data_IF_729844737925
#
_entry.id   IF_729844737925
#
_cell.length_a   1.000
_cell.length_b   1.000
_cell.length_c   1.000
_cell.angle_alpha   90.00
_cell.angle_beta   90.00
_cell.angle_gamma   90.00
#
_symmetry.space_group_name_H-M   'P 1'
#
loop_
_entity.id
_entity.type
_entity.pdbx_description
1 polymer ?
#
# COMPACT_ATOMS: atom_id res chain seq x y z
N UNK A 1 -16.85 8.22 -4.58
CA UNK A 1 -17.59 7.05 -3.62
C UNK A 1 -18.29 7.36 -2.59
N UNK A 2 -17.11 7.24 -1.44
CA UNK A 2 -16.88 7.61 0.10
C UNK A 2 -17.44 9.06 0.54
N UNK A 3 -16.79 9.51 -0.33
CA UNK A 3 -17.01 10.87 -0.34
C UNK A 3 -18.38 11.61 -0.94
N UNK A 4 -18.99 11.03 -1.79
CA UNK A 4 -20.36 11.63 -2.37
C UNK A 4 -21.63 10.54 -1.62
N UNK A 5 -21.19 9.66 -1.25
CA UNK A 5 -21.68 8.82 -0.08
C UNK A 5 -22.19 9.36 1.33
N UNK A 6 -21.07 10.17 1.53
CA UNK A 6 -21.33 10.77 3.40
C UNK A 6 -21.76 12.23 2.92
N UNK A 7 -21.50 12.83 2.01
CA UNK A 7 -21.55 14.20 1.76
C UNK A 7 -22.38 15.05 0.01
N UNK A 8 -23.37 14.15 -0.38
CA UNK A 8 -23.98 14.30 -1.14
C UNK A 8 -24.36 15.18 -1.65
N UNK A 9 -24.39 16.48 -0.81
CA UNK A 9 -25.49 17.57 -0.77
C UNK A 9 -24.05 18.66 -1.52
N UNK A 10 -22.67 18.02 -1.53
CA UNK A 10 -21.40 19.35 -1.24
C UNK A 10 -21.28 18.42 -2.54
N UNK A 11 -21.02 17.08 -2.74
CA UNK A 11 -19.69 16.49 -3.52
C UNK A 11 -20.51 15.63 -4.49
N UNK A 12 -20.44 16.21 -5.75
CA UNK A 12 -20.53 14.83 -7.06
C UNK A 12 -19.47 14.38 -7.70
N UNK A 13 -19.24 13.41 -7.45
CA UNK A 13 -18.13 12.44 -8.22
C UNK A 13 -18.41 11.76 -9.19
N UNK A 14 -17.73 12.23 -10.97
CA UNK A 14 -17.81 11.90 -12.21
C UNK A 14 -16.57 10.92 -12.36
N UNK A 15 -16.86 9.68 -12.74
CA UNK A 15 -15.67 8.67 -13.12
C UNK A 15 -15.69 8.92 -14.48
N UNK A 16 -14.18 8.81 -14.84
CA UNK A 16 -14.32 8.96 -15.90
C UNK A 16 -12.91 8.34 -16.87
N UNK A 17 -12.80 7.14 -17.70
CA UNK A 17 -11.53 6.32 -17.51
C UNK A 17 -11.09 6.85 -19.00
N UNK A 18 -11.54 7.74 -19.56
CA UNK A 18 -10.82 8.29 -20.75
C UNK A 18 -11.00 10.05 -21.14
N UNK A 19 -10.48 10.93 -20.13
CA UNK A 19 -11.16 12.06 -20.03
C UNK A 19 -10.29 12.78 -21.43
N UNK A 20 -9.71 12.42 -21.51
CA UNK A 20 -8.42 12.98 -22.91
C UNK A 20 -9.06 12.62 -24.28
N UNK A 21 -10.09 11.45 -24.46
CA UNK A 21 -10.26 10.41 -25.91
C UNK A 21 -9.03 10.33 -26.21
N UNK A 22 -8.39 9.21 -25.90
CA UNK A 22 -7.31 8.53 -26.31
C UNK A 22 -8.18 7.20 -27.08
N UNK A 23 -8.11 7.01 -28.16
CA UNK A 23 -8.33 5.61 -28.49
C UNK A 23 -7.09 4.65 -28.01
N UNK A 24 -8.20 3.61 -27.14
CA UNK A 24 -7.25 2.32 -26.52
C UNK A 24 -7.07 1.54 -27.22
N UNK A 25 -7.12 1.39 -28.96
CA UNK A 25 -6.90 0.31 -29.59
C UNK A 25 -5.44 1.07 -29.87
N UNK A 26 -4.94 2.03 -30.14
CA UNK A 26 -3.83 2.47 -31.21
C UNK A 26 -3.43 4.18 -30.38
N UNK A 27 -3.89 3.99 -29.21
CA UNK A 27 -2.90 5.33 -28.25
C UNK A 27 -3.14 6.58 -29.58
N UNK A 28 -4.32 6.61 -30.56
CA UNK A 28 -4.35 7.77 -30.96
C UNK A 28 -5.51 8.67 -30.52
N UNK A 29 -5.77 10.10 -31.07
CA UNK A 29 -6.68 10.99 -30.40
C UNK A 29 -7.71 11.02 -31.08
N UNK A 30 -9.09 10.90 -30.43
CA UNK A 30 -10.16 10.72 -30.85
C UNK A 30 -10.44 12.34 -31.67
N UNK A 31 -10.82 12.47 -32.89
CA UNK A 31 -11.29 14.27 -33.41
C UNK A 31 -12.14 14.49 -32.81
N UNK A 32 -12.24 15.67 -32.79
CA UNK A 32 -13.20 16.46 -32.08
C UNK A 32 -13.54 16.04 -30.70
N UNK A 33 -12.98 15.52 -29.80
CA UNK A 33 -12.76 15.07 -28.13
C UNK A 33 -13.26 16.69 -27.56
N UNK A 34 -14.56 16.89 -26.48
CA UNK A 34 -15.37 17.65 -26.24
C UNK A 34 -14.68 18.20 -24.41
N UNK A 35 -14.43 16.92 -24.26
CA UNK A 35 -13.53 17.29 -22.44
C UNK A 35 -14.36 17.49 -21.49
N UNK A 36 -15.79 16.72 -21.50
CA UNK A 36 -16.73 17.52 -21.08
C UNK A 36 -16.61 17.19 -19.63
N UNK A 37 -15.90 16.13 -19.44
CA UNK A 37 -15.66 15.54 -17.71
C UNK A 37 -14.63 16.62 -17.02
N UNK A 38 -13.92 17.13 -18.01
CA UNK A 38 -12.71 18.09 -17.78
C UNK A 38 -13.78 19.62 -17.26
N UNK A 39 -13.78 19.65 -18.46
CA UNK A 39 -15.02 21.25 -18.19
C UNK A 39 -16.01 21.29 -17.37
N UNK A 40 -16.62 19.98 -16.92
CA UNK A 40 -17.39 19.89 -16.00
C UNK A 40 -17.22 19.72 -14.92
N UNK A 41 -16.08 19.31 -14.01
CA UNK A 41 -15.41 19.71 -12.67
C UNK A 41 -14.76 20.48 -12.31
N UNK A 42 -15.19 21.06 -10.74
CA UNK A 42 -14.44 22.25 -10.21
C UNK A 42 -13.14 21.64 -10.04
N UNK A 43 -12.78 20.20 -9.46
CA UNK A 43 -11.87 19.57 -9.15
C UNK A 43 -11.26 17.92 -10.43
N UNK A 44 -10.24 17.88 -10.95
CA UNK A 44 -9.68 16.97 -11.40
C UNK A 44 -9.27 16.43 -10.65
N UNK A 45 -9.21 15.23 -10.26
CA UNK A 45 -8.53 14.18 -9.37
C UNK A 45 -8.30 13.68 -10.12
N UNK A 46 -6.51 13.00 -10.16
CA UNK A 46 -6.09 11.98 -10.54
C UNK A 46 -4.93 11.24 -9.60
N UNK A 47 -4.72 9.67 -9.72
CA UNK A 47 -4.02 8.90 -9.03
C UNK A 47 -3.18 8.20 -9.31
N UNK A 48 -1.62 8.38 -9.38
CA UNK A 48 -0.55 7.77 -9.67
C UNK A 48 -0.21 7.85 -11.00
N UNK A 49 0.30 6.98 -11.63
CA UNK A 49 0.63 6.92 -13.06
C UNK A 49 -0.22 6.34 -13.96
N UNK A 50 -1.43 6.44 -14.77
CA UNK A 50 -2.45 5.81 -15.64
C UNK A 50 -1.25 4.54 -16.53
N UNK A 51 -2.37 3.79 -16.63
CA UNK A 51 -2.28 1.92 -17.72
C UNK A 51 -1.84 2.51 -18.93
N UNK A 52 -2.32 4.03 -19.78
CA UNK A 52 -1.74 4.25 -20.77
C UNK A 52 -0.69 5.12 -20.53
N UNK A 53 0.66 4.79 -20.10
CA UNK A 53 2.09 5.59 -19.51
C UNK A 53 2.03 6.84 -19.43
N UNK A 54 2.92 6.95 -18.39
CA UNK A 54 3.45 8.22 -17.79
C UNK A 54 2.90 9.15 -18.11
N UNK A 55 2.70 9.50 -19.46
CA UNK A 55 2.28 10.84 -20.51
C UNK A 55 0.69 11.07 -19.95
N UNK A 56 0.06 10.21 -19.54
CA UNK A 56 -1.30 10.19 -19.42
C UNK A 56 -1.75 11.21 -18.55
N UNK A 57 -1.35 10.85 -17.33
CA UNK A 57 -1.59 11.49 -16.07
C UNK A 57 -0.97 13.07 -16.18
N UNK A 58 0.21 13.46 -16.67
CA UNK A 58 0.88 14.62 -17.20
C UNK A 58 0.16 15.07 -18.58
N UNK A 59 -0.76 15.00 -19.03
CA UNK A 59 -1.52 15.59 -20.14
C UNK A 59 -2.68 15.86 -19.64
N UNK A 60 -3.47 14.65 -18.68
CA UNK A 60 -5.07 14.90 -17.99
C UNK A 60 -4.16 16.35 -17.19
N UNK A 61 -2.98 16.82 -16.09
CA UNK A 61 -2.97 17.43 -15.71
C UNK A 61 -2.87 18.94 -16.44
N UNK A 62 -1.91 19.02 -17.56
CA UNK A 62 -2.26 20.01 -17.87
C UNK A 62 -3.35 20.27 -19.02
N UNK A 63 -4.14 19.45 -19.69
CA UNK A 63 -5.65 19.81 -20.43
C UNK A 63 -6.79 20.37 -19.34
N UNK A 64 -6.21 19.80 -17.94
CA UNK A 64 -7.27 20.66 -16.90
C UNK A 64 -6.66 22.02 -16.37
N UNK A 65 -5.02 21.73 -16.94
CA UNK A 65 -4.71 23.47 -16.26
C UNK A 65 -5.50 24.70 -17.38
N UNK A 66 -5.45 23.75 -19.00
CA UNK A 66 -5.92 25.15 -20.24
C UNK A 66 -7.55 25.19 -19.83
N UNK A 67 -8.26 24.69 -19.14
CA UNK A 67 -9.75 24.71 -18.96
C UNK A 67 -9.39 25.57 -17.77
N UNK A 68 -8.95 26.13 -16.90
CA UNK A 68 -8.64 26.42 -15.64
C UNK A 68 -9.25 25.58 -14.31
N UNK A 69 -9.01 24.82 -14.52
CA UNK A 69 -9.65 23.49 -13.49
C UNK A 69 -8.85 23.04 -12.36
N UNK A 70 -9.03 23.01 -11.07
CA UNK A 70 -7.87 22.87 -9.87
C UNK A 70 -7.94 21.12 -10.12
N UNK A 71 -6.39 20.67 -10.32
CA UNK A 71 -6.48 19.69 -10.16
C UNK A 71 -5.34 19.30 -8.71
N UNK A 72 -5.50 17.96 -8.19
CA UNK A 72 -5.39 17.50 -7.25
C UNK A 72 -4.72 16.25 -7.92
N UNK A 73 -3.49 15.85 -7.39
CA UNK A 73 -2.52 15.25 -7.69
C UNK A 73 -2.76 13.95 -6.08
N UNK A 74 -3.10 12.93 -5.97
CA UNK A 74 -2.61 11.69 -5.22
C UNK A 74 -1.79 10.69 -5.41
N UNK A 75 -0.97 10.31 -4.86
CA UNK A 75 -0.18 9.11 -4.87
C UNK A 75 0.71 8.48 -3.32
N UNK A 76 0.55 7.58 -3.43
CA UNK A 76 0.88 6.30 -2.26
C UNK A 76 2.45 5.93 -2.67
N UNK A 77 2.81 6.22 -3.55
CA UNK A 77 4.69 5.42 -3.51
C UNK A 77 5.72 7.15 -3.84
N UNK A 78 6.70 6.64 -4.22
CA UNK A 78 7.31 7.84 -4.62
C UNK A 78 8.37 7.79 -5.78
N UNK A 79 7.55 7.57 -6.52
CA UNK A 79 7.72 7.21 -8.14
C UNK A 79 9.04 8.36 -8.51
N UNK A 80 9.25 9.38 -8.05
CA UNK A 80 10.75 10.10 -7.87
C UNK A 80 11.87 9.76 -7.69
N UNK A 81 11.50 8.25 -6.92
CA UNK A 81 13.25 8.00 -6.43
C UNK A 81 12.95 6.47 -6.33
N UNK A 82 12.70 5.48 -7.43
CA UNK A 82 12.86 4.10 -7.67
C UNK A 82 14.06 3.53 -7.75
N UNK A 83 14.74 2.65 -6.32
CA UNK A 83 15.85 2.04 -6.31
C UNK A 83 15.86 1.11 -7.30
N UNK A 84 17.95 0.98 -7.75
CA UNK A 84 17.79 -0.08 -8.94
C UNK A 84 17.84 -1.38 -9.00
N UNK A 85 17.43 -1.92 -7.55
CA UNK A 85 16.52 -3.11 -7.23
C UNK A 85 15.51 -3.51 -7.50
N UNK A 86 14.99 -2.28 -7.32
CA UNK A 86 12.95 -2.18 -7.84
C UNK A 86 12.97 -2.61 -9.43
N UNK A 87 12.14 -3.90 -9.63
CA UNK A 87 11.67 -4.40 -10.79
C UNK A 87 11.46 -3.38 -12.06
N UNK A 88 11.02 -2.59 -11.84
CA UNK A 88 9.99 -1.22 -12.92
C UNK A 88 11.22 -0.28 -13.21
N UNK A 89 12.54 -0.08 -12.29
CA UNK A 89 13.64 0.76 -12.54
C UNK A 89 13.88 0.83 -13.35
N UNK A 90 14.58 0.12 -14.48
CA UNK A 90 14.79 0.32 -16.15
C UNK A 90 13.68 1.08 -16.61
N UNK A 91 12.25 0.55 -16.67
CA UNK A 91 10.98 1.30 -16.81
C UNK A 91 11.18 2.79 -16.91
N UNK A 92 11.15 3.00 -16.04
CA UNK A 92 11.22 4.22 -15.02
C UNK A 92 12.14 5.07 -15.77
N UNK A 93 13.24 4.75 -15.85
CA UNK A 93 15.09 5.54 -15.80
C UNK A 93 14.31 5.77 -17.82
N UNK A 94 14.28 4.26 -18.22
CA UNK A 94 13.83 4.38 -19.97
C UNK A 94 12.95 5.07 -20.36
N UNK A 95 11.56 5.84 -19.86
CA UNK A 95 10.49 6.10 -20.10
C UNK A 95 10.52 7.47 -19.72
N UNK A 96 11.54 8.05 -18.81
CA UNK A 96 11.45 9.43 -17.93
C UNK A 96 10.64 9.55 -17.30
N UNK A 97 10.49 8.79 -16.46
CA UNK A 97 9.20 8.75 -15.88
C UNK A 97 9.22 9.38 -14.42
N UNK A 98 10.23 9.64 -13.98
CA UNK A 98 10.76 10.32 -12.85
C UNK A 98 10.45 11.65 -13.32
N UNK A 99 11.02 12.47 -14.47
CA UNK A 99 10.52 13.71 -14.71
C UNK A 99 9.17 14.45 -15.10
N UNK A 100 8.16 13.23 -15.96
CA UNK A 100 7.19 13.74 -15.82
C UNK A 100 6.17 13.18 -14.28
N UNK A 101 6.51 12.47 -13.72
CA UNK A 101 6.50 12.87 -11.72
C UNK A 101 6.60 13.91 -11.35
N UNK A 102 7.84 14.47 -11.74
CA UNK A 102 8.15 15.68 -10.91
C UNK A 102 6.91 17.10 -11.53
N UNK A 103 7.34 16.72 -12.95
CA UNK A 103 6.07 17.69 -13.92
C UNK A 103 4.98 17.63 -13.15
N UNK A 104 3.83 16.59 -12.79
CA UNK A 104 3.04 16.56 -12.63
C UNK A 104 2.78 16.78 -10.58
N UNK A 105 3.76 16.60 -10.37
CA UNK A 105 4.03 17.91 -9.23
C UNK A 105 4.13 18.79 -9.10
N UNK A 106 4.84 19.56 -9.44
CA UNK A 106 4.99 20.57 -10.22
C UNK A 106 3.75 21.74 -10.56
N UNK A 107 2.95 21.29 -11.09
CA UNK A 107 1.78 21.64 -11.73
C UNK A 107 0.50 21.32 -11.20
N UNK A 108 0.38 20.41 -10.17
CA UNK A 108 -0.95 20.33 -9.35
C UNK A 108 -1.39 21.37 -8.51
N UNK A 109 -2.19 21.61 -8.49
CA UNK A 109 -2.77 22.55 -7.41
C UNK A 109 -2.34 22.24 -6.13
N UNK A 110 -2.91 20.39 -5.84
CA UNK A 110 -3.03 19.53 -4.66
C UNK A 110 -2.12 18.59 -4.83
N UNK A 111 -0.98 18.23 -4.15
CA UNK A 111 -0.73 17.33 -4.16
C UNK A 111 -0.53 16.54 -2.38
N UNK A 112 -1.71 15.87 -2.56
CA UNK A 112 -1.28 14.19 -1.82
C UNK A 112 -0.63 13.43 -1.27
N UNK A 113 -0.12 13.25 -0.11
CA UNK A 113 1.10 11.93 -0.40
C UNK A 113 0.50 11.33 1.02
N UNK A 114 1.00 10.12 1.52
CA UNK A 114 0.43 8.84 2.74
C UNK A 114 0.72 9.35 3.93
N UNK A 115 2.16 9.75 4.10
CA UNK A 115 2.71 10.06 5.08
C UNK A 115 3.88 10.98 5.09
N UNK A 116 4.65 11.72 6.69
CA UNK A 116 5.46 12.99 6.32
C UNK A 116 6.77 13.22 5.89
N UNK A 117 7.21 11.87 5.80
CA UNK A 117 8.76 11.57 5.15
C UNK A 117 8.40 11.53 3.84
N UNK A 118 7.40 11.20 3.11
CA UNK A 118 6.67 10.88 1.70
C UNK A 118 6.57 12.69 1.61
N UNK A 119 6.25 13.50 1.85
CA UNK A 119 5.66 14.66 1.58
C UNK A 119 7.10 15.71 1.82
N UNK A 120 8.30 15.37 2.70
CA UNK A 120 9.24 15.82 2.93
C UNK A 120 10.54 15.66 1.69
N UNK A 121 10.36 14.87 0.67
CA UNK A 121 10.75 14.31 -0.29
C UNK A 121 9.97 14.73 -1.48
N UNK A 122 8.64 14.82 -1.48
CA UNK A 122 8.00 16.09 -2.56
C UNK A 122 8.35 17.63 -2.57
N UNK A 123 8.25 18.05 -1.81
CA UNK A 123 8.43 19.47 -1.53
C UNK A 123 9.34 19.73 -2.48
N UNK A 124 10.96 19.67 -2.78
CA UNK A 124 11.36 20.00 -3.65
C UNK A 124 11.13 20.04 -4.72
N UNK A 125 10.05 19.38 -4.92
CA UNK A 125 9.68 19.58 -6.78
C UNK A 125 7.97 20.17 -6.91
N UNK A 126 7.70 20.50 -5.53
CA UNK A 126 6.43 21.02 -5.88
C UNK A 126 6.55 22.53 -6.24
N UNK A 127 5.39 23.11 -7.19
CA UNK A 127 5.37 24.72 -7.76
C UNK A 127 4.98 25.48 -7.21
N UNK A 128 5.52 26.74 -7.16
CA UNK A 128 5.26 28.13 -6.46
C UNK A 128 3.63 28.50 -5.68
N UNK A 129 3.41 27.68 -4.76
CA UNK A 129 1.88 28.43 -4.92
C UNK A 129 0.76 26.94 -4.75
N UNK A 130 1.63 25.63 -4.73
CA UNK A 130 0.66 24.88 -4.78
C UNK A 130 0.71 24.33 -3.23
N UNK A 131 -0.23 23.61 -2.72
CA UNK A 131 -0.39 23.12 -1.72
C UNK A 131 0.16 21.85 -1.83
N UNK A 132 0.57 21.11 -0.31
CA UNK A 132 1.34 19.67 -0.01
C UNK A 132 0.32 19.15 0.96
N UNK A 133 -0.43 18.16 0.96
CA UNK A 133 -0.83 17.97 2.39
C UNK A 133 -0.91 16.31 2.60
N UNK A 134 -0.53 15.65 4.01
CA UNK A 134 -1.15 14.33 4.02
C UNK A 134 -2.04 13.88 4.59
N UNK A 135 -2.15 12.95 3.66
CA UNK A 135 -3.33 12.23 4.27
C UNK A 135 -3.58 10.76 3.64
N UNK A 136 -3.19 9.90 4.69
CA UNK A 136 -2.93 8.91 5.33
C UNK A 136 -4.07 7.58 4.41
N UNK A 137 -3.68 6.48 3.56
CA UNK A 137 -4.53 5.63 3.19
C UNK A 137 -5.51 5.25 4.31
N UNK A 138 -6.41 4.78 3.96
CA UNK A 138 -7.84 4.59 4.82
C UNK A 138 -8.18 3.18 4.12
N UNK A 139 -9.39 2.79 5.17
CA UNK A 139 -9.54 1.34 4.36
C UNK A 139 -11.27 1.63 4.73
N UNK A 140 -12.25 1.16 3.93
CA UNK A 140 -13.85 1.24 3.98
C UNK A 140 -14.20 0.04 5.00
N UNK A 141 -14.22 -0.14 6.27
CA UNK A 141 -14.36 -0.95 6.83
C UNK A 141 -15.92 -1.72 6.98
N UNK A 142 -16.71 -1.00 6.64
CA UNK A 142 -18.28 -1.66 6.00
C UNK A 142 -18.42 -2.46 4.75
N UNK A 143 -17.53 -2.39 3.75
CA UNK A 143 -16.85 -3.61 3.12
C UNK A 143 -17.37 -5.01 3.52
N UNK A 144 -17.71 -5.76 2.78
CA UNK A 144 -18.22 -7.29 3.38
C UNK A 144 -16.72 -7.56 3.45
N UNK A 145 -15.51 -7.84 2.94
CA UNK A 145 -13.93 -8.33 2.14
C UNK A 145 -13.32 -7.93 3.92
N UNK A 146 -13.91 -6.91 4.53
CA UNK A 146 -13.13 -6.27 5.84
C UNK A 146 -14.00 -6.83 7.19
N UNK A 147 -15.32 -7.53 7.34
CA UNK A 147 -16.33 -8.02 7.86
C UNK A 147 -16.43 -9.34 8.00
N UNK A 148 -15.60 -10.18 7.43
CA UNK A 148 -15.23 -11.49 7.47
C UNK A 148 -15.25 -12.14 8.70
N UNK A 149 -15.64 -13.40 9.14
CA UNK A 149 -15.19 -14.08 10.43
C UNK A 149 -13.40 -14.33 10.24
N UNK A 150 -13.09 -14.57 11.54
CA UNK A 150 -11.70 -14.97 11.29
C UNK A 150 -11.97 -16.89 11.45
N UNK A 151 -10.72 -17.19 10.67
CA UNK A 151 -11.37 -18.83 11.03
C UNK A 151 -11.07 -19.27 12.33
N UNK A 152 -11.62 -20.35 12.93
CA UNK A 152 -11.52 -21.00 13.88
C UNK A 152 -10.09 -21.51 13.65
N UNK A 153 -9.45 -21.62 15.51
CA UNK A 153 -8.23 -21.78 14.90
C UNK A 153 -8.23 -23.52 15.48
N UNK A 154 -7.48 -24.22 15.01
CA UNK A 154 -7.27 -25.74 15.10
C UNK A 154 -6.91 -26.24 16.37
N UNK A 155 -7.45 -27.21 17.11
CA UNK A 155 -7.48 -27.80 18.14
C UNK A 155 -5.41 -27.79 18.38
N UNK A 156 -4.98 -28.24 17.58
CA UNK A 156 -3.47 -28.22 17.93
C UNK A 156 -2.74 -26.57 17.57
N UNK A 157 -2.67 -25.82 18.99
CA UNK A 157 -1.83 -24.69 19.14
C UNK A 157 -0.77 -24.46 18.43
N UNK A 158 -1.12 -24.06 17.02
CA UNK A 158 0.32 -22.97 16.82
C UNK A 158 0.32 -21.66 16.31
N UNK A 159 1.36 -20.99 16.41
CA UNK A 159 1.19 -19.59 15.63
C UNK A 159 1.44 -19.54 14.53
N UNK A 160 0.25 -18.90 13.80
CA UNK A 160 0.41 -18.56 12.11
C UNK A 160 0.89 -17.12 12.11
N UNK A 161 2.15 -17.28 11.85
CA UNK A 161 2.97 -15.81 10.93
C UNK A 161 2.34 -16.01 9.48
N UNK A 162 1.96 -14.80 8.99
CA UNK A 162 1.92 -15.03 7.29
C UNK A 162 2.31 -13.42 6.41
N UNK A 163 2.32 -13.31 5.32
CA UNK A 163 3.28 -12.23 4.94
C UNK A 163 2.20 -12.44 3.60
N UNK A 164 1.47 -10.98 3.38
CA UNK A 164 0.86 -11.02 2.30
C UNK A 164 1.56 -9.67 1.21
N UNK A 165 2.09 -9.60 -0.01
CA UNK A 165 2.94 -9.02 -0.80
C UNK A 165 2.35 -9.14 -2.45
N UNK A 166 2.36 -7.94 -3.58
CA UNK A 166 2.77 -8.30 -4.85
C UNK A 166 4.00 -8.60 -5.04
N UNK A 167 4.14 -8.71 -6.25
CA UNK A 167 5.63 -9.54 -7.13
C UNK A 167 6.94 -7.86 -7.14
N UNK A 168 6.56 -7.31 -6.25
CA UNK A 168 8.07 -6.25 -6.14
C UNK A 168 8.48 -6.42 -5.20
N UNK A 169 8.29 -7.56 -4.17
CA UNK A 169 8.82 -7.36 -3.22
C UNK A 169 10.21 -8.23 -2.66
N UNK A 170 10.71 -8.80 -4.01
CA UNK A 170 11.68 -9.56 -3.72
C UNK A 170 13.18 -9.08 -2.63
N UNK A 171 13.49 -8.12 -2.88
CA UNK A 171 14.57 -7.45 -2.13
C UNK A 171 14.08 -7.51 -0.25
N UNK A 172 12.94 -6.89 -0.39
CA UNK A 172 12.02 -6.95 1.15
C UNK A 172 12.71 -8.45 1.92
N UNK A 173 11.87 -9.58 1.09
CA UNK A 173 11.76 -10.53 1.38
C UNK A 173 12.98 -11.11 1.93
N UNK A 174 14.16 -10.81 0.93
CA UNK A 174 16.03 -11.32 1.53
C UNK A 174 16.06 -10.72 2.33
N UNK A 175 15.62 -9.89 3.29
CA UNK A 175 15.85 -9.39 4.89
C UNK A 175 15.24 -10.48 5.62
N UNK A 176 14.31 -11.01 5.42
CA UNK A 176 13.41 -12.40 5.95
C UNK A 176 13.93 -14.01 5.38
N UNK A 177 14.64 -13.73 4.64
CA UNK A 177 15.39 -14.74 4.02
C UNK A 177 15.57 -15.51 5.46
N UNK A 178 15.55 -17.23 5.90
CA UNK A 178 15.99 -17.97 6.81
C UNK A 178 15.91 -17.70 7.83
N UNK A 179 14.22 -16.59 8.51
CA UNK A 179 14.02 -16.46 9.48
C UNK A 179 12.98 -17.75 10.05
N UNK A 180 12.34 -18.05 8.87
CA UNK A 180 11.64 -19.06 9.09
C UNK A 180 12.37 -20.70 9.31
N UNK A 181 12.79 -20.44 9.26
CA UNK A 181 13.62 -21.88 9.78
C UNK A 181 14.59 -22.00 10.73
N UNK A 182 14.70 -20.55 11.21
CA UNK A 182 15.54 -20.45 12.96
C UNK A 182 14.60 -20.40 13.83
N UNK A 183 13.67 -20.15 13.72
CA UNK A 183 12.29 -19.63 14.71
C UNK A 183 11.79 -21.31 15.11
N UNK A 184 11.72 -21.72 13.99
CA UNK A 184 11.43 -23.14 13.73
C UNK A 184 12.19 -24.18 14.63
N UNK A 185 13.85 -24.20 14.63
CA UNK A 185 14.19 -24.60 15.39
C UNK A 185 14.83 -24.16 16.56
N UNK A 186 14.19 -23.00 17.03
CA UNK A 186 13.60 -22.21 18.44
C UNK A 186 12.62 -22.60 19.34
N UNK A 187 11.44 -23.06 18.55
CA UNK A 187 10.06 -23.46 19.05
C UNK A 187 9.30 -24.94 19.07
N UNK A 188 10.49 -25.31 17.89
CA UNK A 188 9.23 -26.44 17.31
C UNK A 188 8.96 -26.35 15.79
N UNK A 189 8.89 -27.10 14.87
CA UNK A 189 8.14 -27.27 13.58
C UNK A 189 7.16 -27.23 13.66
N UNK A 190 6.20 -28.14 14.59
CA UNK A 190 5.21 -28.46 14.79
C UNK A 190 4.18 -27.22 15.25
N UNK A 191 5.00 -26.44 15.68
CA UNK A 191 4.09 -24.78 16.55
C UNK A 191 4.25 -23.64 15.91
N UNK A 192 4.88 -23.99 14.26
CA UNK A 192 4.71 -22.52 13.94
C UNK A 192 3.71 -23.17 12.30
N UNK A 193 3.16 -22.08 11.68
CA UNK A 193 2.72 -22.41 10.20
C UNK A 193 3.39 -21.18 9.87
N UNK A 194 3.78 -21.16 8.72
CA UNK A 194 4.33 -19.98 7.42
C UNK A 194 3.31 -20.19 5.95
N UNK A 195 2.52 -19.02 6.01
CA UNK A 195 1.41 -18.40 5.18
C UNK A 195 2.15 -17.36 4.85
N UNK A 196 1.64 -17.55 3.44
CA UNK A 196 2.76 -16.49 1.93
C UNK A 196 1.46 -16.35 1.08
N UNK A 197 1.16 -14.98 1.08
CA UNK A 197 -0.26 -14.81 0.11
C UNK A 197 0.53 -13.89 -1.17
N UNK A 198 0.00 -14.07 -2.41
CA UNK A 198 0.19 -12.89 -3.56
C UNK A 198 0.15 -14.37 -4.77
N UNK A 199 0.56 -15.34 -4.57
CA UNK A 199 1.14 -15.99 -5.93
C UNK A 199 -0.32 -16.41 -6.78
N UNK A 200 0.48 -15.97 -8.62
CA UNK A 200 -0.57 -15.81 -9.37
C UNK A 200 -1.58 -17.06 -9.54
N UNK A 201 -2.69 -16.30 -9.77
CA UNK A 201 -3.87 -17.82 -9.72
C UNK A 201 -3.24 -18.93 -10.54
N UNK A 202 -4.03 -20.34 -10.58
CA UNK A 202 -3.77 -21.47 -11.07
C UNK A 202 -4.08 -21.61 -12.30
N UNK A 203 -4.48 -20.62 -13.07
CA UNK A 203 -4.95 -20.73 -14.53
C UNK A 203 -3.70 -19.88 -14.92
N UNK A 204 -3.06 -18.90 -14.29
CA UNK A 204 -1.38 -18.48 -15.07
C UNK A 204 -0.71 -19.68 -15.99
N UNK A 205 -0.01 -19.04 -16.86
CA UNK A 205 0.75 -19.89 -17.55
C UNK A 205 2.23 -20.37 -16.67
N UNK A 206 2.98 -21.79 -16.60
CA UNK A 206 3.91 -21.97 -15.97
C UNK A 206 5.34 -20.77 -16.44
N UNK A 207 5.40 -20.21 -17.74
CA UNK A 207 6.40 -19.46 -18.62
C UNK A 207 5.93 -17.85 -18.10
N UNK A 208 4.83 -17.81 -17.02
CA UNK A 208 4.45 -16.60 -17.11
C UNK A 208 5.47 -15.74 -16.12
N UNK A 209 5.78 -14.51 -16.26
CA UNK A 209 6.64 -13.92 -15.65
C UNK A 209 6.95 -13.77 -13.68
N UNK A 210 5.09 -13.90 -13.81
CA UNK A 210 4.83 -13.94 -12.17
C UNK A 210 5.14 -15.17 -11.49
N UNK A 211 5.28 -16.47 -12.23
CA UNK A 211 5.60 -17.42 -11.40
C UNK A 211 6.45 -17.50 -11.47
N UNK A 212 7.60 -17.34 -12.21
CA UNK A 212 9.12 -17.08 -11.97
C UNK A 212 9.59 -16.36 -10.53
N UNK A 213 8.88 -14.89 -10.68
CA UNK A 213 9.22 -14.13 -9.28
C UNK A 213 8.64 -14.99 -8.08
N UNK A 214 7.60 -15.78 -8.27
CA UNK A 214 7.33 -16.48 -6.77
C UNK A 214 7.95 -17.76 -6.76
N UNK A 215 8.88 -17.80 -8.25
CA UNK A 215 9.83 -19.44 -7.94
C UNK A 215 11.24 -19.00 -7.12
N UNK A 216 11.25 -17.76 -7.26
CA UNK A 216 12.69 -17.03 -6.45
C UNK A 216 11.89 -16.54 -5.16
N UNK A 217 10.86 -15.66 -5.41
CA UNK A 217 10.50 -15.73 -3.68
C UNK A 217 10.31 -16.97 -2.99
N UNK A 218 9.79 -18.12 -2.93
CA UNK A 218 10.24 -19.61 -2.80
C UNK A 218 11.17 -19.97 -2.19
N UNK A 219 12.38 -20.08 -3.12
CA UNK A 219 13.97 -19.93 -2.73
C UNK A 219 14.62 -18.78 -1.30
N UNK A 220 13.39 -18.17 -1.14
CA UNK A 220 14.46 -16.67 -0.61
C UNK A 220 13.24 -17.53 0.77
N UNK A 221 12.21 -17.47 0.92
CA UNK A 221 11.52 -17.63 2.18
C UNK A 221 11.85 -18.72 2.60
N UNK A 222 12.11 -20.26 2.02
CA UNK A 222 11.80 -21.47 2.61
C UNK A 222 13.23 -22.04 2.50
N UNK A 223 14.56 -21.25 2.64
CA UNK A 223 16.10 -20.89 2.67
C UNK A 223 16.07 -21.70 3.89
N UNK A 224 16.88 -22.83 3.65
CA UNK A 224 16.93 -23.69 5.00
C UNK A 224 16.08 -24.38 5.63
N UNK A 225 14.73 -24.80 4.91
CA UNK A 225 13.91 -25.27 5.47
C UNK A 225 13.98 -27.00 5.07
N UNK A 226 13.64 -27.87 5.91
CA UNK A 226 13.71 -29.12 5.60
C UNK A 226 12.43 -29.67 5.22
N UNK A 227 12.04 -30.87 4.92
CA UNK A 227 10.88 -31.74 4.52
C UNK A 227 9.97 -31.88 5.93
N UNK A 228 8.81 -31.76 6.30
CA UNK A 228 7.88 -31.68 6.92
C UNK A 228 7.80 -30.58 7.95
N UNK A 229 7.92 -29.27 7.25
CA UNK A 229 7.63 -28.29 8.02
C UNK A 229 6.49 -27.68 7.65
N UNK A 230 5.83 -26.81 8.34
CA UNK A 230 4.33 -26.46 7.96
C UNK A 230 4.56 -25.09 7.22
N UNK A 231 3.97 -24.31 5.91
CA UNK A 231 4.11 -23.58 5.07
C UNK A 231 3.37 -23.68 4.19
N UNK A 232 3.26 -22.89 3.59
CA UNK A 232 1.61 -22.90 2.16
C UNK A 232 1.93 -21.33 1.70
N UNK A 233 1.74 -21.37 0.12
CA UNK A 233 1.89 -20.30 -0.91
C UNK A 233 0.68 -20.28 -1.06
N UNK A 234 -0.10 -19.17 -1.15
CA UNK A 234 -2.05 -18.92 -1.16
C UNK A 234 -1.67 -18.00 -2.67
N UNK A 235 -2.36 -18.09 -3.26
CA UNK A 235 -2.89 -17.22 -4.62
C UNK A 235 -3.06 -15.91 -4.30
N UNK A 236 -3.15 -15.09 -4.81
CA UNK A 236 -3.60 -13.62 -4.94
C UNK A 236 -5.11 -13.84 -4.98
N UNK A 237 -5.63 -12.57 -4.16
CA UNK A 237 -6.98 -12.60 -4.07
C UNK A 237 -7.54 -11.40 -4.74
N UNK A 238 -8.74 -11.42 -5.22
CA UNK A 238 -9.62 -10.29 -5.65
C UNK A 238 -9.88 -9.41 -5.09
N UNK A 239 -9.87 -7.72 -4.98
CA UNK A 239 -10.00 -7.20 -3.94
C UNK A 239 -11.46 -6.87 -2.74
N UNK A 240 -12.11 -7.75 -3.63
CA UNK A 240 -13.44 -7.78 -2.31
C UNK A 240 -13.29 -8.86 -1.42
N UNK A 241 -12.14 -9.51 -1.33
CA UNK A 241 -11.73 -11.03 -0.95
C UNK A 241 -10.27 -10.44 -0.40
N UNK A 242 -10.00 -9.16 0.11
CA UNK A 242 -8.01 -9.24 0.18
C UNK A 242 -8.40 -9.94 1.60
N UNK A 243 -9.29 -9.06 2.51
CA UNK A 243 -9.33 -9.10 3.96
C UNK A 243 -9.04 -10.57 4.80
N UNK A 244 -10.14 -11.68 3.22
CA UNK A 244 -9.49 -13.19 4.12
C UNK A 244 -8.03 -13.13 4.31
N UNK A 245 -7.25 -12.66 3.73
CA UNK A 245 -5.78 -13.35 4.40
C UNK A 245 -5.51 -12.95 5.70
N UNK A 246 -6.33 -11.65 6.37
CA UNK A 246 -5.71 -11.72 7.40
C UNK A 246 -6.95 -12.73 8.79
N UNK A 247 -7.59 -13.55 8.19
CA UNK A 247 -8.53 -14.24 9.14
C UNK A 247 -8.08 -15.53 9.37
N UNK A 248 -7.20 -15.92 8.48
CA UNK A 248 -6.53 -16.86 9.29
C UNK A 248 -4.69 -16.44 10.23
N UNK A 249 -4.29 -15.68 9.96
CA UNK A 249 -3.06 -15.16 10.53
C UNK A 249 -3.28 -14.78 12.22
N UNK A 250 -2.25 -15.00 12.60
CA UNK A 250 -1.96 -14.85 14.04
C UNK A 250 -1.32 -13.79 14.09
N UNK A 251 0.38 -13.33 13.22
CA UNK A 251 0.72 -12.40 13.25
C UNK A 251 1.12 -12.06 11.54
N UNK A 252 0.75 -10.82 11.15
CA UNK A 252 1.09 -10.03 9.97
C UNK A 252 2.83 -9.76 10.11
N UNK A 253 3.47 -9.71 8.72
CA UNK A 253 4.76 -9.66 8.42
C UNK A 253 4.86 -8.68 7.51
N UNK A 254 5.71 -7.82 7.73
CA UNK A 254 6.02 -6.81 6.46
C UNK A 254 7.72 -6.09 6.61
N UNK A 255 8.57 -7.16 6.02
CA UNK A 255 9.84 -6.84 5.83
C UNK A 255 10.12 -5.94 4.73
N UNK A 256 10.47 -4.75 4.98
CA UNK A 256 10.87 -4.00 4.21
C UNK A 256 12.39 -3.67 4.02
N UNK A 257 13.03 -3.31 3.33
CA UNK A 257 14.57 -3.48 2.98
C UNK A 257 14.86 -1.74 3.10
N UNK A 258 15.12 -1.15 3.93
CA UNK A 258 15.66 0.30 4.45
C UNK A 258 16.37 1.31 3.30
N UNK A 259 15.13 1.79 2.43
CA UNK A 259 15.54 2.88 1.66
C UNK A 259 14.78 3.93 1.36
N UNK A 260 14.84 4.66 0.39
CA UNK A 260 14.18 6.06 -0.10
C UNK A 260 12.62 5.67 -0.61
N UNK A 261 12.13 4.70 -1.35
CA UNK A 261 11.48 4.23 -1.49
C UNK A 261 10.39 3.47 -0.70
N UNK A 262 10.69 2.69 -0.40
CA UNK A 262 10.08 2.31 0.88
C UNK A 262 9.82 2.95 2.16
N UNK A 263 10.75 3.52 2.54
CA UNK A 263 10.71 4.63 3.81
C UNK A 263 9.50 5.67 3.33
N UNK A 264 9.18 5.60 2.35
CA UNK A 264 7.85 6.45 1.86
C UNK A 264 6.51 5.69 1.46
N UNK A 265 6.91 4.51 2.24
CA UNK A 265 5.48 3.54 2.10
C UNK A 265 4.14 4.04 2.68
N UNK A 266 2.98 3.62 2.68
CA UNK A 266 1.97 3.89 3.65
C UNK A 266 1.75 3.03 4.64
N UNK A 267 1.16 3.29 5.55
CA UNK A 267 0.61 3.00 6.37
C UNK A 267 -0.42 1.36 6.55
N UNK A 268 -0.99 1.31 5.36
CA UNK A 268 -2.07 0.86 4.78
C UNK A 268 -1.85 -1.12 5.78
N UNK A 269 -0.64 -1.40 5.33
CA UNK A 269 -0.70 -2.95 5.99
C UNK A 269 -1.08 -2.68 7.64
N UNK A 270 -1.12 -1.49 8.22
CA UNK A 270 -1.84 -1.51 9.88
C UNK A 270 -2.86 -1.66 9.83
N UNK A 271 -3.56 -0.80 8.90
CA UNK A 271 -5.17 -1.10 8.94
C UNK A 271 -5.99 -2.16 8.37
N UNK A 272 -5.25 -2.98 7.56
CA UNK A 272 -5.63 -4.21 7.07
C UNK A 272 -5.39 -5.38 8.26
N UNK A 273 -4.45 -5.35 8.60
CA UNK A 273 -4.16 -6.53 9.40
C UNK A 273 -4.67 -6.01 10.88
N UNK A 274 -4.65 -4.78 11.19
CA UNK A 274 -5.14 -4.35 12.65
C UNK A 274 -6.80 -4.80 12.59
N UNK A 275 -7.62 -4.61 11.47
CA UNK A 275 -9.19 -4.99 11.97
C UNK A 275 -9.58 -6.21 12.28
N UNK A 276 -8.48 -7.28 11.59
CA UNK A 276 -8.66 -8.64 11.58
C UNK A 276 -7.96 -8.69 13.58
N UNK A 277 -7.72 -8.19 14.34
CA UNK A 277 -6.90 -8.43 15.74
C UNK A 277 -5.44 -8.78 15.29
N UNK A 278 -4.63 -8.77 14.23
CA UNK A 278 -4.01 -9.51 13.78
C UNK A 278 -2.43 -8.23 13.89
N UNK A 279 -1.71 -8.57 14.97
CA UNK A 279 -0.64 -7.61 15.27
C UNK A 279 0.41 -7.58 14.07
N UNK A 280 1.49 -6.46 14.08
CA UNK A 280 2.19 -6.55 12.87
C UNK A 280 3.78 -6.35 13.07
N UNK A 281 4.27 -7.27 12.84
CA UNK A 281 5.86 -7.40 12.97
C UNK A 281 6.68 -6.89 12.11
N UNK A 282 6.79 -5.80 11.93
CA UNK A 282 7.74 -5.15 10.39
C UNK A 282 8.97 -4.56 11.07
N UNK A 283 9.77 -4.46 9.64
CA UNK A 283 10.92 -3.45 9.54
C UNK A 283 10.22 -2.15 9.72
N UNK A 284 11.50 -1.56 10.91
CA UNK A 284 11.51 -0.23 11.65
C UNK A 284 11.71 0.96 10.37
N UNK A 285 10.89 0.80 8.81
CA UNK A 285 11.01 1.64 7.91
C UNK A 285 10.12 2.13 7.15
N UNK A 286 10.13 3.18 7.16
CA UNK A 286 8.27 4.34 6.82
C UNK A 286 8.12 5.08 7.96
N UNK A 287 6.70 4.63 8.22
CA UNK A 287 6.04 5.22 9.17
C UNK A 287 5.14 4.51 10.21
N UNK A 288 5.75 2.99 9.99
CA UNK A 288 5.42 2.06 10.73
C UNK A 288 5.84 2.76 12.69
N UNK A 289 6.52 3.39 12.73
CA UNK A 289 7.55 3.80 13.92
C UNK A 289 6.10 4.80 14.86
N UNK A 290 5.82 5.35 13.49
CA UNK A 290 4.70 5.98 14.07
C UNK A 290 3.41 5.45 14.89
N UNK A 291 3.07 4.24 14.53
CA UNK A 291 2.02 3.50 14.44
C UNK A 291 2.33 2.47 15.57
N UNK A 292 3.43 1.70 15.33
CA UNK A 292 3.65 0.49 16.35
C UNK A 292 4.75 0.75 17.02
N UNK A 293 4.18 0.36 18.86
CA UNK A 293 5.30 0.43 19.89
C UNK A 293 5.29 -0.96 20.09
N UNK A 294 6.90 -0.99 20.53
CA UNK A 294 7.07 -2.58 20.58
C UNK A 294 6.01 -3.22 21.97
N UNK A 295 5.54 -4.59 21.82
CA UNK A 295 5.13 -5.01 22.83
C UNK A 295 3.51 -4.46 22.93
N UNK A 296 3.16 -3.82 22.53
CA UNK A 296 2.06 -3.42 23.01
C UNK A 296 1.09 -3.50 21.76
N UNK A 297 1.11 -2.65 20.08
CA UNK A 297 0.48 -2.90 19.10
C UNK A 297 1.20 -4.28 18.03
N UNK A 298 2.46 -4.16 18.48
CA UNK A 298 3.17 -5.12 17.40
C UNK A 298 5.02 -5.14 17.52
N UNK A 299 5.81 -5.36 16.83
CA UNK A 299 7.50 -5.02 16.78
C UNK A 299 7.74 -4.41 15.83
N UNK A 300 8.52 -3.35 15.72
CA UNK A 300 9.35 -2.63 14.99
C UNK A 300 10.92 -3.95 14.89
N UNK A 301 11.54 -4.35 13.67
CA UNK A 301 13.16 -4.57 13.80
C UNK A 301 13.87 -3.64 13.32
N UNK A 302 14.66 -3.44 13.90
CA UNK A 302 16.03 -2.66 13.38
C UNK A 302 16.42 -3.01 11.95
N UNK A 303 16.43 -2.99 11.14
CA UNK A 303 16.85 -3.12 9.98
C UNK A 303 18.36 -3.37 9.45
N UNK A 304 19.37 -2.61 10.13
CA UNK A 304 20.77 -3.35 10.82
C UNK A 304 20.77 -4.75 11.74
N UNK A 305 19.83 -5.16 12.59
CA UNK A 305 20.03 -6.39 13.19
C UNK A 305 18.91 -7.54 12.56
N UNK A 306 18.80 -6.90 11.50
CA UNK A 306 18.05 -8.51 10.58
C UNK A 306 17.81 -9.66 10.86
N UNK A 307 18.38 -10.90 10.43
CA UNK A 307 18.31 -11.98 10.79
C UNK A 307 17.81 -12.35 12.07
N UNK A 308 18.62 -11.96 12.80
CA UNK A 308 18.91 -12.14 14.67
C UNK A 308 17.79 -11.85 14.97
N UNK A 309 17.33 -10.48 14.83
CA UNK A 309 16.13 -9.77 15.48
C UNK A 309 14.53 -10.05 14.67
N UNK A 310 14.59 -10.64 13.41
CA UNK A 310 13.56 -11.06 13.52
C UNK A 310 12.98 -12.47 14.07
N UNK A 311 13.92 -13.14 14.18
CA UNK A 311 14.41 -14.67 14.52
C UNK A 311 13.53 -14.66 16.40
N UNK A 312 14.87 -13.47 17.05
CA UNK A 312 14.46 -13.06 18.42
C UNK A 312 12.91 -12.72 18.66
N UNK A 313 12.42 -11.83 18.16
CA UNK A 313 11.50 -11.46 18.41
C UNK A 313 10.19 -12.03 17.77
N UNK A 314 9.97 -12.86 16.49
CA UNK A 314 8.68 -13.65 15.88
C UNK A 314 9.16 -15.35 17.64
N UNK A 315 10.27 -15.81 17.64
CA UNK A 315 10.51 -17.21 18.58
C UNK A 315 9.72 -15.99 20.16
N UNK A 316 10.05 -15.08 20.57
CA UNK A 316 8.64 -14.38 21.55
C UNK A 316 7.51 -14.69 21.11
N UNK A 317 7.24 -13.77 20.38
CA UNK A 317 5.38 -14.36 19.92
C UNK A 317 4.63 -15.51 19.62
N UNK A 318 5.89 -16.64 19.09
CA UNK A 318 5.80 -17.98 19.17
C UNK A 318 5.16 -18.32 20.62
N UNK A 319 5.89 -18.10 21.52
CA UNK A 319 6.22 -18.74 23.31
C UNK A 319 5.31 -18.02 23.84
N UNK A 320 4.64 -16.80 23.32
CA UNK A 320 3.44 -16.07 24.29
C UNK A 320 2.65 -15.95 23.48
N UNK A 321 1.69 -16.43 22.91
CA UNK A 321 -0.31 -15.96 22.47
C UNK A 321 -0.96 -15.46 23.17
N UNK A 322 -0.49 -15.31 24.56
CA UNK A 322 -1.30 -13.69 25.16
C UNK A 322 -1.00 -12.56 24.99
N UNK A 323 0.58 -12.17 25.08
CA UNK A 323 1.40 -11.31 24.17
C UNK A 323 0.97 -11.17 22.96
N UNK A 324 0.63 -11.58 21.90
CA UNK A 324 -0.11 -11.83 20.70
C UNK A 324 -1.41 -11.61 20.40
N UNK A 325 -2.10 -11.68 21.49
CA UNK A 325 -3.46 -11.32 21.55
C UNK A 325 -3.55 -10.28 22.24
N UNK A 326 -2.97 -9.54 22.97
CA UNK A 326 -3.10 -8.08 23.68
C UNK A 326 -2.69 -7.36 22.16
N UNK A 327 -1.76 -7.42 22.16
CA UNK A 327 -0.88 -6.63 20.95
C UNK A 327 -2.14 -6.51 19.29
N UNK A 328 -2.92 -7.46 19.51
CA UNK A 328 -3.77 -7.32 18.40
C UNK A 328 -5.21 -6.78 18.57
N UNK A 329 -5.84 -6.92 19.99
CA UNK A 329 -6.96 -5.70 20.54
C UNK A 329 -6.26 -4.41 20.54
N UNK A 330 -4.94 -4.30 20.89
CA UNK A 330 -4.49 -3.28 20.86
C UNK A 330 -4.33 -2.24 19.26
N UNK A 331 -3.90 -3.34 18.54
CA UNK A 331 -4.13 -2.81 17.47
C UNK A 331 -4.89 -2.33 16.64
N UNK A 332 -6.35 -3.06 16.71
CA UNK A 332 -7.21 -3.41 16.27
C UNK A 332 -8.28 -1.37 16.82
N UNK A 333 -7.69 -1.62 17.69
CA UNK A 333 -8.52 0.22 18.66
C UNK A 333 -8.17 0.75 17.39
N UNK A 334 -6.64 0.92 17.92
CA UNK A 334 -5.77 2.27 17.01
C UNK A 334 -6.23 2.22 15.74
N UNK A 335 -6.85 0.81 14.48
CA UNK A 335 -6.72 1.02 13.38
C UNK A 335 -8.66 1.49 13.47
N UNK A 336 -9.48 0.78 14.14
CA UNK A 336 -10.72 1.98 14.24
C UNK A 336 -10.85 3.33 14.67
N UNK A 337 -9.76 3.62 15.45
CA UNK A 337 -9.97 5.67 15.24
C UNK A 337 -9.37 5.70 14.14
N UNK A 338 -7.94 5.38 13.72
CA UNK A 338 -7.71 6.17 13.10
C UNK A 338 -7.39 6.09 11.21
N UNK A 339 -8.02 4.92 10.70
CA UNK A 339 -7.84 4.13 9.51
C UNK A 339 -8.90 3.94 8.93
N UNK A 340 -10.46 3.71 9.81
CA UNK A 340 -11.71 3.89 8.95
C UNK A 340 -12.08 4.84 8.14
N UNK A 341 -12.15 4.68 6.76
CA UNK A 341 -12.40 5.55 5.62
C UNK A 341 -13.74 6.47 6.27
N UNK A 342 -14.95 6.30 6.76
CA UNK A 342 -16.03 7.30 7.11
C UNK A 342 -15.61 8.43 8.05
N UNK A 343 -14.10 7.97 8.96
CA UNK A 343 -13.53 8.92 9.80
C UNK A 343 -12.99 9.88 9.06
N UNK A 344 -11.84 9.20 7.81
CA UNK A 344 -10.95 10.15 6.92
C UNK A 344 -11.37 10.91 5.91
N UNK A 345 -12.73 10.29 5.46
CA UNK A 345 -13.03 11.32 4.44
C UNK A 345 -13.63 12.58 4.74
N UNK A 346 -13.95 12.55 5.70
CA UNK A 346 -14.35 14.37 6.27
C UNK A 346 -12.98 15.17 6.13
N UNK A 347 -12.05 14.58 6.43
CA UNK A 347 -10.28 15.52 6.38
C UNK A 347 -10.15 15.64 4.67
N UNK A 348 -10.36 14.83 4.42
CA UNK A 348 -9.99 15.16 3.17
C UNK A 348 -11.25 16.26 2.20
N UNK A 349 -12.89 16.06 2.48
CA UNK A 349 -13.43 17.19 2.32
C UNK A 349 -12.82 18.46 3.00
N UNK A 350 -12.47 18.77 4.04
CA UNK A 350 -12.07 20.00 4.48
C UNK A 350 -10.89 20.64 4.15
N UNK A 351 -10.26 19.61 3.55
CA UNK A 351 -9.06 19.78 3.02
C UNK A 351 -9.61 20.65 1.30
N UNK A 352 -10.28 20.24 0.49
CA UNK A 352 -11.02 21.00 -0.40
C UNK A 352 -11.78 21.91 -0.45
N UNK A 353 -12.52 21.87 0.81
CA UNK A 353 -13.06 23.60 1.04
C UNK A 353 -12.05 24.44 1.49
N UNK A 354 -10.82 24.06 2.22
CA UNK A 354 -9.55 25.13 2.18
C UNK A 354 -8.65 25.54 1.25
N UNK A 355 -9.02 24.64 0.08
CA UNK A 355 -7.98 25.02 -1.22
C UNK A 355 -8.87 25.78 -1.97
N UNK A 356 -10.08 25.59 -1.67
CA UNK A 356 -10.99 26.33 -2.97
C UNK A 356 -11.36 27.25 -2.17
N UNK A 357 -11.64 28.25 -1.19
CA UNK A 357 -11.63 29.18 -0.18
C UNK A 357 -10.29 30.03 -0.54
N UNK A 358 -9.14 29.74 -0.76
CA UNK A 358 -8.29 30.42 -1.38
C UNK A 358 -8.30 30.53 -2.58
N UNK A 359 -8.53 30.35 -3.88
CA UNK A 359 -8.58 30.34 -4.90
C UNK A 359 -10.02 31.79 -4.68
N UNK A 360 -11.03 31.62 -4.26
CA UNK A 360 -12.12 32.49 -4.19
C UNK A 360 -11.97 33.77 -3.75
N UNK A 361 -10.55 33.89 -2.84
CA UNK A 361 -10.13 35.44 -2.63
C UNK A 361 -9.20 35.91 -3.65
N UNK A 362 -8.46 35.19 -4.11
CA UNK A 362 -7.96 35.68 -5.52
C UNK A 362 -8.76 36.03 -6.59
N UNK A 363 -9.89 35.62 -7.04
CA UNK A 363 -10.23 36.31 -8.51
C UNK A 363 -11.80 37.41 -7.62
#
# INVERSE_FOLDING_TARGET
QKLEELYGDEVEIKWDKNPLGINEEDGSWIQDWDFSSIKWADIVFTQNLSNFGGNYTARIVGKSKEFGKFVHYDTDDLLTNIYEGHRLYHVYKEKGLEDITKFIYSHSDLVTVTQRKFAERVTPFMGNGNALAVVKNSVDYSLPCWNMERLPKPKKKFTRFGWAGGIHHEQDLRYFSGVPHFVNQRVGRENCCWDFYGHPPPNTPDDDWQVDVWRKYRGIILRGFKGGQNWNIHYALTPDRYGQFFTNMDIALAPLEDNAFNDSKSEIKIAECGRYKVPLVASNVGCYDEWIVDGETGFLIDPKKGLSEWTRILTKCAKDPKLVSRMGENLHSLTEENFDMNKVAGKRLDLYRQVMSTINVQG
#
